data_IF_895184469587
#
_entry.id   IF_895184469587
#
_cell.length_a   1.000
_cell.length_b   1.000
_cell.length_c   1.000
_cell.angle_alpha   90.00
_cell.angle_beta   90.00
_cell.angle_gamma   90.00
#
_symmetry.space_group_name_H-M   'P 1'
#
loop_
_entity.id
_entity.type
_entity.pdbx_description
1 polymer ?
#
# COMPACT_ATOMS: atom_id res chain seq x y z
N UNK A 1 -1.48 19.79 4.30
CA UNK A 1 -0.62 18.53 4.12
C UNK A 1 -0.35 18.66 3.52
N UNK A 2 0.84 17.68 3.71
CA UNK A 2 1.95 17.05 2.62
C UNK A 2 1.95 16.44 2.11
N UNK A 3 2.17 16.46 0.34
CA UNK A 3 2.03 14.73 -0.45
C UNK A 3 3.18 15.01 -1.00
N UNK A 4 4.27 13.82 -0.82
CA UNK A 4 5.65 13.66 -1.33
C UNK A 4 5.33 12.12 -2.14
N UNK A 5 6.15 11.74 -3.85
CA UNK A 5 6.27 10.89 -4.24
C UNK A 5 7.54 10.39 -3.82
N UNK A 6 6.97 8.63 -3.27
CA UNK A 6 8.34 8.28 -3.25
C UNK A 6 9.03 7.60 -4.33
N UNK A 7 9.90 7.00 -3.93
CA UNK A 7 11.01 6.43 -5.18
C UNK A 7 10.36 5.77 -6.36
N UNK A 8 9.39 5.04 -5.77
CA UNK A 8 8.40 4.20 -6.85
C UNK A 8 7.58 4.90 -7.58
N UNK A 9 6.96 5.38 -8.66
CA UNK A 9 6.07 6.48 -10.12
C UNK A 9 4.70 5.77 -9.56
N UNK A 10 4.76 7.02 -8.77
CA UNK A 10 2.77 7.23 -8.72
C UNK A 10 2.60 6.06 -7.06
N UNK A 11 3.40 6.49 -6.42
CA UNK A 11 3.67 6.03 -4.46
C UNK A 11 3.40 7.24 -3.93
N UNK A 12 2.45 7.82 -3.78
CA UNK A 12 2.86 8.46 -2.52
C UNK A 12 2.46 8.77 -1.02
N UNK A 13 3.34 9.40 0.22
CA UNK A 13 3.10 9.73 1.30
C UNK A 13 2.40 10.56 1.53
N UNK A 14 1.84 10.56 2.17
CA UNK A 14 0.41 11.97 3.00
C UNK A 14 0.55 12.11 4.27
N UNK A 15 1.43 13.33 4.85
CA UNK A 15 1.13 13.59 5.97
C UNK A 15 0.40 14.81 6.31
N UNK A 16 -0.55 14.60 7.14
CA UNK A 16 -1.73 15.55 7.81
C UNK A 16 -1.07 16.36 8.25
N UNK A 17 -1.49 17.74 8.54
CA UNK A 17 -1.47 18.61 9.37
C UNK A 17 -2.44 19.06 10.78
N UNK A 18 -2.17 18.20 11.81
CA UNK A 18 -3.09 18.26 13.40
C UNK A 18 -3.00 19.39 13.67
N UNK A 19 -4.31 19.54 13.92
CA UNK A 19 -5.39 20.70 14.78
C UNK A 19 -5.33 19.63 16.26
N UNK A 20 -4.86 20.75 17.54
CA UNK A 20 -4.81 20.04 18.63
C UNK A 20 -5.46 20.68 19.67
N UNK A 21 -6.77 20.85 20.31
CA UNK A 21 -6.94 21.31 21.73
C UNK A 21 -7.34 20.39 23.12
N UNK A 22 -8.02 20.48 23.70
CA UNK A 22 -8.20 20.12 24.67
C UNK A 22 -9.04 18.94 24.92
N UNK A 23 -9.66 19.16 23.63
CA UNK A 23 -10.41 17.48 23.55
C UNK A 23 -9.68 16.35 22.52
N UNK A 24 -8.83 16.90 22.14
CA UNK A 24 -7.89 16.06 21.23
C UNK A 24 -7.27 16.70 20.03
N UNK A 25 -6.98 15.72 18.85
CA UNK A 25 -6.50 15.78 17.68
C UNK A 25 -7.50 15.59 16.72
N UNK A 26 -7.67 16.46 15.66
CA UNK A 26 -8.55 16.79 14.83
C UNK A 26 -7.37 16.76 13.47
N UNK A 27 -7.39 16.60 12.04
CA UNK A 27 -6.29 16.35 11.09
C UNK A 27 -7.46 15.48 9.23
N UNK A 28 -7.47 16.04 8.42
CA UNK A 28 -7.98 15.77 7.19
C UNK A 28 -6.65 14.62 6.67
N UNK A 29 -7.41 13.55 7.01
CA UNK A 29 -6.38 12.61 6.26
C UNK A 29 -5.92 12.25 5.25
N UNK A 30 -7.02 12.67 4.07
CA UNK A 30 -7.23 12.85 2.41
C UNK A 30 -8.16 14.08 2.25
N UNK A 31 -7.66 15.23 1.55
CA UNK A 31 -8.36 15.95 0.89
C UNK A 31 -7.81 15.86 -0.72
N UNK A 32 -9.48 15.72 -1.55
CA UNK A 32 -9.13 14.85 -2.60
C UNK A 32 -8.47 16.24 -3.69
N UNK A 33 -8.93 17.37 -3.61
CA UNK A 33 -8.38 18.70 -4.49
C UNK A 33 -6.67 18.41 -4.30
N UNK A 34 -6.40 18.74 -3.26
CA UNK A 34 -4.63 18.43 -3.28
C UNK A 34 -4.09 17.09 -3.74
N UNK A 35 -5.17 16.07 -3.58
CA UNK A 35 -4.29 14.87 -3.78
C UNK A 35 -4.24 14.27 -5.21
N UNK A 36 -5.57 15.24 -6.31
CA UNK A 36 -5.83 15.36 -7.72
C UNK A 36 -4.62 16.40 -7.95
N UNK A 37 -4.85 17.27 -7.79
CA UNK A 37 -3.56 18.41 -7.96
C UNK A 37 -2.43 18.01 -8.24
N UNK A 38 -1.41 16.91 -6.97
CA UNK A 38 -0.62 16.22 -6.78
C UNK A 38 0.16 15.00 -7.75
N UNK A 39 -1.01 14.26 -8.25
CA UNK A 39 -1.31 13.05 -8.78
C UNK A 39 -1.37 13.14 -9.73
N UNK A 40 -2.03 14.06 -10.53
CA UNK A 40 -2.54 13.89 -11.93
C UNK A 40 -3.68 13.39 -12.05
N UNK A 41 -4.36 12.74 -11.35
CA UNK A 41 -5.41 11.47 -11.32
C UNK A 41 -6.70 11.93 -10.36
N UNK A 42 -8.01 11.61 -10.77
CA UNK A 42 -8.87 11.57 -9.70
C UNK A 42 -8.84 10.43 -9.14
N UNK A 43 -9.26 10.16 -7.77
CA UNK A 43 -9.32 8.83 -6.43
C UNK A 43 -10.74 8.51 -6.27
N UNK A 44 -11.37 7.50 -6.44
CA UNK A 44 -12.91 7.70 -6.50
C UNK A 44 -13.28 6.50 -5.39
N UNK A 45 -13.21 6.51 -4.11
CA UNK A 45 -13.69 5.30 -3.07
C UNK A 45 -14.85 4.83 -3.81
N UNK A 46 -14.53 3.16 -4.05
CA UNK A 46 -15.77 2.28 -4.16
C UNK A 46 -15.72 1.15 -2.96
N UNK A 47 -14.84 1.08 -2.36
CA UNK A 47 -14.68 0.17 -1.22
C UNK A 47 -14.03 0.43 0.38
N UNK A 48 -14.39 0.64 1.53
CA UNK A 48 -13.42 0.85 2.56
C UNK A 48 -13.28 -0.52 3.99
N UNK A 49 -12.08 -1.08 3.40
CA UNK A 49 -11.97 -2.11 4.36
C UNK A 49 -11.45 -1.65 5.91
N UNK A 50 -11.30 -2.43 6.71
CA UNK A 50 -10.43 -2.07 8.22
C UNK A 50 -9.91 -3.73 8.34
N UNK A 51 -8.37 -4.03 8.88
CA UNK A 51 -8.40 -5.16 8.93
C UNK A 51 -7.11 -4.90 10.40
N UNK A 52 -7.60 -5.70 11.58
CA UNK A 52 -7.00 -5.61 13.01
C UNK A 52 -6.45 -7.08 13.10
N UNK A 53 -4.96 -6.85 13.68
CA UNK A 53 -4.13 -7.76 13.77
C UNK A 53 -2.69 -7.49 14.95
N UNK A 54 -2.65 -8.48 15.95
CA UNK A 54 -2.31 -8.44 16.63
C UNK A 54 -0.49 -8.12 15.99
N UNK A 55 0.07 -8.03 17.66
CA UNK A 55 1.61 -7.69 17.23
C UNK A 55 2.37 -8.95 16.57
N UNK A 56 3.24 -8.77 15.52
CA UNK A 56 4.08 -9.44 15.00
C UNK A 56 3.21 -10.37 13.57
N UNK A 57 1.90 -9.84 13.69
CA UNK A 57 1.46 -10.37 12.01
C UNK A 57 2.08 -9.75 10.82
N UNK A 58 2.15 -10.28 9.67
CA UNK A 58 2.49 -10.22 8.53
C UNK A 58 1.53 -10.46 7.16
N UNK A 59 1.00 -9.68 6.58
CA UNK A 59 -0.16 -9.67 5.96
C UNK A 59 0.63 -9.35 4.60
N UNK A 60 0.44 -9.82 3.33
CA UNK A 60 0.65 -9.31 2.15
C UNK A 60 2.18 -10.41 1.47
N UNK A 61 2.67 -10.11 0.60
CA UNK A 61 2.64 -8.53 -0.46
C UNK A 61 1.04 -9.01 -1.84
N UNK A 62 -0.01 -8.06 -1.53
CA UNK A 62 -1.15 -8.02 -2.32
C UNK A 62 -1.30 -7.46 -3.50
N UNK A 63 -1.66 -7.41 -4.43
CA UNK A 63 -2.18 -6.54 -5.63
C UNK A 63 -3.33 -7.24 -6.38
N UNK A 64 -4.31 -6.61 -7.18
CA UNK A 64 -4.88 -6.54 -8.03
C UNK A 64 -4.70 -6.99 -9.76
N UNK A 65 -5.13 -8.09 -10.42
CA UNK A 65 -5.17 -8.01 -11.83
C UNK A 65 -6.00 -7.34 -12.39
N UNK A 66 -5.10 -7.22 -13.43
CA UNK A 66 -5.79 -6.00 -14.17
C UNK A 66 -6.47 -6.54 -15.87
N UNK A 67 -7.98 -6.62 -15.86
CA UNK A 67 -8.87 -5.37 -15.06
C UNK A 67 -9.54 -6.35 -13.84
N UNK A 68 -10.01 -5.75 -12.85
CA UNK A 68 -10.29 -4.20 -12.59
C UNK A 68 -8.93 -3.17 -12.47
N UNK A 69 -7.86 -4.11 -11.60
CA UNK A 69 -6.82 -2.95 -11.08
C UNK A 69 -6.79 -2.62 -9.97
N UNK A 70 -6.46 -1.96 -8.70
CA UNK A 70 -7.06 -1.76 -7.56
C UNK A 70 -6.15 -0.71 -7.00
N UNK A 71 -6.72 0.93 -7.14
CA UNK A 71 -5.58 1.56 -5.92
C UNK A 71 -5.92 1.61 -4.55
N UNK A 72 -4.75 2.08 -3.46
CA UNK A 72 -5.16 1.67 -2.45
C UNK A 72 -4.67 3.20 -1.37
N UNK A 73 -5.66 3.28 -1.07
CA UNK A 73 -5.19 4.41 0.40
C UNK A 73 -5.45 4.13 1.67
N UNK A 74 -3.86 3.86 2.69
CA UNK A 74 -4.23 3.06 3.52
C UNK A 74 -3.48 4.12 4.34
N UNK A 75 -3.73 3.79 5.90
CA UNK A 75 -3.76 4.34 7.07
C UNK A 75 -3.41 3.60 8.00
N UNK A 76 -2.77 3.61 9.17
CA UNK A 76 -3.39 3.25 10.57
C UNK A 76 -3.92 4.20 11.70
N UNK A 77 -4.82 3.58 11.62
CA UNK A 77 -6.40 4.35 13.16
C UNK A 77 -6.10 4.01 14.05
N UNK A 78 -5.10 2.64 14.53
CA UNK A 78 -4.84 2.24 16.57
C UNK A 78 -3.63 1.74 15.97
N UNK A 79 -2.76 1.98 17.27
CA UNK A 79 -1.78 0.72 16.59
C UNK A 79 -0.53 1.33 15.60
N UNK A 80 0.39 -0.14 15.67
CA UNK A 80 1.82 1.35 14.74
C UNK A 80 2.02 -0.37 13.50
N UNK A 81 2.17 -0.01 12.37
CA UNK A 81 2.57 -0.96 11.11
C UNK A 81 3.97 -0.11 10.56
N UNK A 82 4.57 -1.12 10.60
CA UNK A 82 5.73 -0.94 9.04
C UNK A 82 4.78 -1.60 8.12
N UNK A 83 4.43 -0.42 6.82
CA UNK A 83 4.21 -0.60 6.25
C UNK A 83 5.08 -0.84 4.60
N UNK A 84 5.08 -1.77 3.91
CA UNK A 84 5.51 -1.90 2.29
C UNK A 84 4.73 -1.99 1.40
N UNK A 85 5.32 -1.29 0.44
CA UNK A 85 4.97 -0.87 -1.59
C UNK A 85 5.62 -1.70 -2.15
N UNK A 86 5.69 -2.10 -3.08
CA UNK A 86 6.52 -3.12 -3.77
C UNK A 86 6.31 -2.66 -5.69
N UNK A 87 7.06 -2.45 -6.12
CA UNK A 87 6.47 -2.45 -7.65
C UNK A 87 6.51 -3.52 -8.32
N UNK A 88 5.43 -3.90 -8.35
CA UNK A 88 5.05 -5.10 -9.59
C UNK A 88 4.86 -5.18 -10.74
N UNK A 89 5.11 -4.15 -11.23
CA UNK A 89 4.93 -3.60 -12.74
C UNK A 89 6.06 -3.66 -13.63
N UNK A 90 5.90 -4.54 -14.49
CA UNK A 90 6.78 -5.60 -15.32
C UNK A 90 6.61 -3.56 -16.36
N UNK A 91 8.20 -3.59 -16.45
CA UNK A 91 8.93 -2.04 -17.80
C UNK A 91 8.68 -0.75 -16.99
N UNK A 92 8.55 -1.11 -15.29
CA UNK A 92 8.91 0.16 -14.61
C UNK A 92 10.34 -0.24 -14.24
N UNK A 93 10.50 1.28 -14.40
CA UNK A 93 12.30 1.66 -13.29
C UNK A 93 12.44 1.20 -12.14
N UNK A 94 11.05 1.07 -11.89
CA UNK A 94 11.84 0.78 -10.09
C UNK A 94 10.62 -1.43 -10.41
N UNK A 95 11.15 -1.79 -11.19
CA UNK A 95 10.23 -3.41 -10.64
C UNK A 95 11.24 -4.03 -10.08
N UNK A 96 10.80 -4.48 -8.99
CA UNK A 96 10.87 -5.11 -7.74
C UNK A 96 11.48 -4.14 -6.64
N UNK A 97 11.40 -3.21 -7.04
CA UNK A 97 11.95 -2.08 -5.70
C UNK A 97 10.92 -2.05 -4.76
N UNK A 98 11.49 -1.59 -3.31
CA UNK A 98 10.24 -1.22 -2.43
C UNK A 98 10.23 -0.03 -2.15
N UNK A 99 9.38 0.44 -1.04
CA UNK A 99 9.64 1.48 0.37
C UNK A 99 8.86 1.07 1.37
N UNK A 100 9.62 1.77 2.46
CA UNK A 100 8.61 1.11 3.39
C UNK A 100 8.16 2.44 4.06
N UNK A 101 7.19 2.70 4.94
CA UNK A 101 6.58 3.30 5.92
C UNK A 101 6.97 3.17 7.11
N UNK A 102 6.28 3.74 8.49
CA UNK A 102 5.73 3.35 9.91
C UNK A 102 4.58 4.49 9.54
N UNK A 103 3.63 3.83 9.95
CA UNK A 103 1.80 3.99 9.56
C UNK A 103 1.66 3.78 11.34
N UNK A 104 1.03 4.96 12.03
CA UNK A 104 0.30 5.01 13.18
C UNK A 104 -0.64 6.50 13.61
N UNK A 105 -1.20 6.33 14.10
CA UNK A 105 -2.44 7.97 14.88
C UNK A 105 -1.13 8.79 15.24
N UNK A 106 -0.77 8.91 15.51
CA UNK A 106 0.27 9.87 16.26
C UNK A 106 1.21 10.56 14.88
N UNK A 107 1.35 9.89 13.98
CA UNK A 107 2.14 10.82 12.54
C UNK A 107 0.85 10.86 11.63
N UNK A 108 -0.60 9.96 11.65
CA UNK A 108 -1.65 9.88 11.03
C UNK A 108 -0.94 10.29 9.47
N UNK A 109 -0.33 9.27 9.25
CA UNK A 109 0.23 9.39 7.90
C UNK A 109 -0.91 8.33 7.11
N UNK A 110 -0.06 8.20 5.78
CA UNK A 110 -1.35 7.58 4.91
C UNK A 110 -0.85 7.19 3.55
N UNK A 111 -0.24 6.53 2.75
CA UNK A 111 0.33 5.99 1.61
C UNK A 111 -0.47 5.66 0.42
N UNK A 112 -0.82 6.67 -0.70
CA UNK A 112 -1.01 5.85 -2.13
C UNK A 112 -0.77 4.75 -2.13
N UNK A 113 -1.12 3.73 -3.10
CA UNK A 113 -1.07 2.78 -3.34
C UNK A 113 -1.28 2.61 -4.91
N UNK A 114 -0.66 2.81 -6.53
CA UNK A 114 -1.62 2.82 -7.95
C UNK A 114 -2.11 1.39 -7.78
N UNK A 115 -2.28 1.00 -8.71
CA UNK A 115 -2.71 -0.17 -9.50
C UNK A 115 -1.24 -0.84 -10.06
N UNK A 116 -1.35 -2.04 -9.57
CA UNK A 116 -0.60 -3.19 -10.36
C UNK A 116 1.16 -2.77 -9.25
N UNK A 117 1.21 -1.89 -8.25
CA UNK A 117 1.79 -2.30 -6.94
C UNK A 117 1.15 -2.64 -5.71
N UNK A 118 1.73 -3.59 -5.13
CA UNK A 118 2.02 -4.77 -4.41
C UNK A 118 2.02 -3.79 -2.97
N UNK A 119 1.20 -4.52 -1.49
CA UNK A 119 1.36 -3.49 -0.58
C UNK A 119 1.79 -4.77 0.25
N UNK A 120 2.42 -4.60 1.31
CA UNK A 120 2.26 -5.35 2.57
C UNK A 120 2.47 -4.42 4.35
N UNK A 121 2.27 -5.20 5.08
CA UNK A 121 2.58 -4.62 6.55
C UNK A 121 3.06 -5.67 7.38
N UNK A 122 3.60 -5.36 8.42
CA UNK A 122 3.71 -5.90 9.91
C UNK A 122 3.29 -5.23 10.79
N UNK A 123 2.63 -5.76 11.70
CA UNK A 123 2.18 -5.20 12.72
C UNK A 123 3.08 -4.85 13.80
N UNK A 124 3.34 -3.47 14.29
CA UNK A 124 4.16 -3.68 15.57
C UNK A 124 4.30 -3.53 16.78
N UNK A 125 2.66 -3.54 16.78
CA UNK A 125 1.79 -3.33 18.13
C UNK A 125 1.06 -3.97 18.17
N UNK A 126 0.09 -4.56 19.21
CA UNK A 126 -1.25 -5.58 19.59
C UNK A 126 -2.60 -5.01 19.03
N UNK A 127 -3.65 -5.28 18.85
CA UNK A 127 -4.54 -4.24 18.11
C UNK A 127 -4.43 -3.29 16.92
N UNK A 128 -3.31 -3.16 16.03
CA UNK A 128 -2.62 -2.38 14.94
C UNK A 128 -3.83 -2.60 14.07
N UNK A 129 -4.61 -1.45 13.94
CA UNK A 129 -6.29 -1.31 12.79
C UNK A 129 -5.58 -0.46 11.79
N UNK A 130 -5.41 -0.62 10.53
CA UNK A 130 -5.37 -0.43 8.97
C UNK A 130 -6.68 -0.38 8.35
N UNK A 131 -6.48 0.92 7.72
CA UNK A 131 -7.47 1.08 7.28
C UNK A 131 -7.28 1.88 5.60
N UNK A 132 -8.26 1.10 4.94
CA UNK A 132 -7.69 0.87 3.39
C UNK A 132 -9.37 1.61 2.66
N UNK A 133 -8.96 2.75 1.65
CA UNK A 133 -9.96 3.52 0.77
C UNK A 133 -9.35 2.45 -0.75
N UNK A 134 -10.24 1.63 -1.36
CA UNK A 134 -10.33 1.08 -2.15
C UNK A 134 -10.80 1.83 -3.94
N UNK A 135 -10.16 1.95 -4.81
CA UNK A 135 -10.35 2.49 -6.11
C UNK A 135 -11.56 1.48 -6.83
N UNK A 136 -11.57 0.19 -6.26
CA UNK A 136 -12.25 -0.78 -6.74
C UNK A 136 -12.90 -1.61 -5.92
N UNK A 137 -13.80 -2.46 -6.20
CA UNK A 137 -14.64 -3.59 -5.34
C UNK A 137 -14.24 -4.95 -5.23
N UNK A 138 -13.79 -5.17 -4.37
CA UNK A 138 -13.47 -7.01 -4.07
C UNK A 138 -14.59 -7.70 -5.36
N UNK A 139 -13.50 -8.01 -6.12
CA UNK A 139 -13.49 -9.42 -6.93
C UNK A 139 -13.08 -10.90 -6.76
N UNK A 140 -13.84 -11.78 -6.61
CA UNK A 140 -12.64 -12.78 -6.37
C UNK A 140 -12.24 -13.23 -7.53
N UNK A 141 -11.29 -13.89 -7.38
CA UNK A 141 -10.08 -14.68 -8.12
C UNK A 141 -9.28 -13.85 -8.97
N UNK A 142 -9.11 -12.48 -8.63
CA UNK A 142 -8.54 -11.09 -9.09
C UNK A 142 -7.56 -10.73 -8.33
N UNK A 143 -7.34 -11.29 -7.45
CA UNK A 143 -6.28 -10.88 -6.28
C UNK A 143 -5.00 -11.50 -6.73
N UNK A 144 -3.52 -11.16 -6.53
CA UNK A 144 -2.43 -11.46 -6.72
C UNK A 144 -1.72 -11.60 -5.01
N UNK A 145 -1.12 -12.70 -4.96
CA UNK A 145 -0.30 -12.87 -3.72
C UNK A 145 0.91 -12.97 -3.82
N UNK A 146 2.19 -12.21 -3.41
CA UNK A 146 3.67 -12.36 -3.81
C UNK A 146 4.17 -12.80 -2.50
N UNK A 147 4.71 -13.75 -2.60
CA UNK A 147 5.80 -14.36 -1.06
C UNK A 147 6.24 -12.81 -0.43
N UNK A 148 5.42 -12.51 0.81
CA UNK A 148 6.64 -11.69 1.76
C UNK A 148 8.29 -12.11 2.06
N UNK A 149 8.42 -13.09 2.20
CA UNK A 149 9.82 -13.69 2.20
C UNK A 149 10.16 -13.84 1.40
N UNK A 150 10.19 -13.81 -0.21
CA UNK A 150 10.53 -13.49 -1.81
C UNK A 150 11.88 -13.46 -1.48
N UNK A 151 13.18 -14.63 -1.60
CA UNK A 151 14.61 -13.99 -1.20
C UNK A 151 14.97 -13.03 -2.19
N UNK A 152 14.32 -12.75 -3.82
CA UNK A 152 14.41 -11.73 -4.63
C UNK A 152 14.33 -9.95 -4.47
N UNK A 153 13.11 -10.09 -3.60
CA UNK A 153 12.45 -8.80 -2.58
C UNK A 153 13.17 -8.69 -1.60
N UNK A 154 14.05 -9.46 -0.63
CA UNK A 154 14.50 -8.98 0.32
C UNK A 154 13.91 -8.55 1.39
N UNK A 155 12.85 -7.85 1.99
CA UNK A 155 12.32 -6.97 2.29
C UNK A 155 12.68 -6.76 3.73
N UNK A 156 13.26 -5.39 4.17
CA UNK A 156 13.94 -5.63 5.70
C UNK A 156 12.52 -5.69 7.00
N UNK A 157 11.59 -6.19 7.17
CA UNK A 157 10.38 -6.09 7.86
C UNK A 157 11.14 -6.13 9.49
N UNK A 158 12.27 -6.21 9.53
CA UNK A 158 12.36 -6.11 11.03
C UNK A 158 11.90 -6.82 11.81
N UNK A 159 11.36 -7.77 12.13
CA UNK A 159 11.23 -8.45 13.04
C UNK A 159 11.59 -9.30 13.76
N UNK A 160 11.84 -9.36 14.89
CA UNK A 160 12.85 -10.42 15.54
C UNK A 160 12.67 -11.74 15.81
N UNK A 161 11.49 -12.13 15.79
CA UNK A 161 11.09 -13.64 15.68
C UNK A 161 10.05 -13.76 14.35
N UNK A 162 9.68 -15.29 14.00
CA UNK A 162 9.07 -15.12 12.34
C UNK A 162 7.60 -14.94 12.54
N UNK A 163 7.16 -13.98 11.57
CA UNK A 163 5.97 -13.28 11.49
C UNK A 163 4.90 -14.67 11.83
N UNK A 164 3.92 -13.73 12.01
CA UNK A 164 2.52 -14.19 12.18
C UNK A 164 1.98 -14.19 10.50
N UNK A 165 1.65 -15.53 9.85
CA UNK A 165 1.27 -15.15 8.69
C UNK A 165 -0.26 -16.22 8.23
N UNK A 166 -0.25 -15.94 6.97
CA UNK A 166 -1.57 -16.94 6.39
C UNK A 166 -1.32 -18.01 5.70
N UNK A 167 -1.12 -19.36 5.60
CA UNK A 167 -0.63 -20.03 4.85
C UNK A 167 -0.84 -19.83 3.70
N UNK A 168 -1.94 -18.77 3.08
CA UNK A 168 -1.74 -18.20 2.08
C UNK A 168 -0.99 -17.69 1.16
N UNK A 169 -0.16 -16.58 1.99
CA UNK A 169 0.83 -15.88 2.18
C UNK A 169 2.08 -16.49 2.36
N UNK A 170 2.20 -17.53 3.31
CA UNK A 170 3.37 -18.07 3.59
C UNK A 170 3.48 -18.89 1.91
N UNK A 171 2.29 -19.30 1.68
CA UNK A 171 2.56 -20.16 0.14
C UNK A 171 2.95 -19.72 -1.28
N UNK A 172 2.37 -18.38 -1.03
CA UNK A 172 2.61 -17.66 -2.46
C UNK A 172 3.76 -17.78 -3.27
N UNK A 173 3.33 -17.12 -4.36
CA UNK A 173 4.88 -17.50 -5.69
C UNK A 173 5.18 -16.53 -5.29
N UNK A 174 6.55 -16.32 -5.97
CA UNK A 174 7.92 -15.50 -6.10
C UNK A 174 7.14 -14.23 -6.79
N UNK A 175 8.00 -12.74 -6.90
CA UNK A 175 7.94 -11.52 -7.84
C UNK A 175 7.88 -12.81 -9.78
N UNK A 176 9.17 -13.07 -9.24
CA UNK A 176 9.71 -13.97 -10.74
C UNK A 176 8.42 -14.58 -11.36
N UNK A 177 7.76 -15.76 -10.53
CA UNK A 177 7.37 -16.44 -11.03
C UNK A 177 5.87 -16.01 -11.21
N UNK A 178 5.08 -15.12 -10.46
CA UNK A 178 4.58 -14.43 -11.22
C UNK A 178 4.30 -13.09 -12.21
N UNK A 179 5.74 -12.58 -12.57
CA UNK A 179 5.99 -12.02 -14.26
C UNK A 179 6.05 -13.22 -15.32
N UNK A 180 6.43 -14.26 -14.69
CA UNK A 180 6.52 -15.70 -15.89
C UNK A 180 5.52 -16.13 -15.83
N UNK A 181 4.26 -16.33 -15.05
CA UNK A 181 3.11 -16.24 -15.33
C UNK A 181 2.28 -15.07 -16.10
N UNK A 182 2.48 -14.43 -16.45
CA UNK A 182 2.07 -13.15 -16.98
C UNK A 182 0.65 -12.77 -16.31
N UNK A 183 1.24 -12.61 -15.03
CA UNK A 183 -0.07 -11.99 -14.01
C UNK A 183 -0.10 -10.64 -13.71
N UNK A 184 1.51 -10.51 -13.62
CA UNK A 184 1.19 -8.89 -13.30
C UNK A 184 0.89 -7.82 -14.45
N UNK A 185 0.60 -6.57 -13.78
CA UNK A 185 -0.56 -5.74 -14.46
C UNK A 185 1.28 -5.00 -15.18
N UNK A 186 1.82 -4.71 -16.81
CA UNK A 186 2.39 -3.49 -16.65
C UNK A 186 2.88 -2.52 -16.18
N UNK A 187 3.97 -1.57 -16.35
CA UNK A 187 4.03 -0.60 -16.12
C UNK A 187 3.23 0.22 -17.13
N UNK A 188 3.24 1.65 -16.92
CA UNK A 188 2.80 2.54 -17.96
C UNK A 188 2.86 4.11 -16.96
N UNK A 189 3.68 4.55 -17.81
CA UNK A 189 4.05 5.86 -17.61
C UNK A 189 3.01 7.33 -17.71
N UNK A 190 2.88 7.60 -16.86
CA UNK A 190 1.71 8.90 -16.74
C UNK A 190 1.73 9.55 -18.28
N UNK A 191 0.62 10.02 -18.95
CA UNK A 191 0.86 10.09 -20.56
C UNK A 191 0.97 11.83 -20.24
N UNK A 192 1.88 12.27 -21.41
CA UNK A 192 3.34 13.32 -20.93
C UNK A 192 1.61 14.51 -21.85
N UNK A 193 0.54 14.02 -22.06
CA UNK A 193 -0.51 15.02 -22.74
C UNK A 193 -1.23 15.48 -22.09
N UNK A 194 -1.89 14.97 -20.42
CA UNK A 194 -2.80 15.93 -20.12
C UNK A 194 -1.69 16.58 -18.65
N UNK A 195 -1.04 17.82 -18.82
CA UNK A 195 -0.51 18.67 -17.64
C UNK A 195 -2.24 19.35 -17.26
N UNK A 196 -2.32 19.47 -15.59
CA UNK A 196 -3.26 19.81 -15.48
C UNK A 196 -3.79 21.18 -15.72
#
# INVERSE_FOLDING_TARGET
MDIAELDIPGVFVVTPEFRKDERGSFFEGMREDEFERVMGRSFVPRQINYSVSQNNTLRGIHSVTSPPGQAKFVTCVRGALRDFVVDLRPGSPTFGAFASNVLDPESGRSVFVPEGVGHGFLALADDSCISYVLSSVYVPGTQIDINPLDPDLALPWGWTRPPLMSEKDANAMSLRQAEEAGLLMPYRAPDARHPA
#
